data_IF_907327555668
#
_entry.id   IF_907327555668
#
_cell.length_a   1.000
_cell.length_b   1.000
_cell.length_c   1.000
_cell.angle_alpha   90.00
_cell.angle_beta   90.00
_cell.angle_gamma   90.00
#
_symmetry.space_group_name_H-M   'P 1'
#
loop_
_entity.id
_entity.type
_entity.pdbx_description
1 polymer ?
#
# COMPACT_ATOMS: atom_id res chain seq x y z
N UNK A 1 1.22 31.02 -21.31
CA UNK A 1 0.24 29.62 -21.38
C UNK A 1 -0.50 29.82 -19.91
N UNK A 2 -1.65 28.80 -20.24
CA UNK A 2 -2.70 28.45 -18.99
C UNK A 2 -2.50 26.99 -18.56
N UNK A 3 -2.49 26.80 -17.55
CA UNK A 3 -2.30 25.26 -16.84
C UNK A 3 -3.86 24.99 -15.78
N UNK A 4 -4.70 24.26 -16.60
CA UNK A 4 -6.05 23.36 -15.98
C UNK A 4 -6.05 22.47 -15.32
N UNK A 5 -6.30 21.86 -14.61
CA UNK A 5 -6.68 20.67 -14.15
C UNK A 5 -8.01 20.11 -14.85
N UNK A 6 -7.66 18.84 -15.55
CA UNK A 6 -9.22 18.47 -15.88
C UNK A 6 -9.27 16.42 -16.04
N UNK A 7 -9.71 16.18 -14.79
CA UNK A 7 -10.19 14.50 -14.71
C UNK A 7 -9.21 13.88 -14.40
N UNK A 8 -7.96 14.33 -13.58
CA UNK A 8 -6.95 13.60 -13.40
C UNK A 8 -6.02 13.86 -14.61
N UNK A 9 -5.68 14.37 -15.47
CA UNK A 9 -4.63 14.86 -16.45
C UNK A 9 -4.42 16.83 -16.08
N UNK A 10 -3.51 17.16 -16.19
CA UNK A 10 -3.15 18.76 -16.52
C UNK A 10 -3.43 19.30 -18.15
N UNK A 11 -4.27 19.98 -18.25
CA UNK A 11 -4.19 20.45 -19.65
C UNK A 11 -3.66 21.75 -20.12
N UNK A 12 -2.76 22.16 -21.09
CA UNK A 12 -1.52 22.73 -21.10
C UNK A 12 -2.12 23.74 -22.43
N UNK A 13 -2.35 24.50 -21.90
CA UNK A 13 -3.00 25.59 -23.57
C UNK A 13 -1.93 26.46 -23.93
N UNK A 14 -0.90 26.29 -24.62
CA UNK A 14 -0.16 27.12 -25.45
C UNK A 14 0.62 26.13 -26.40
N UNK A 15 1.67 26.82 -27.14
CA UNK A 15 2.60 25.74 -28.53
C UNK A 15 3.99 25.26 -27.87
N UNK A 16 3.82 25.17 -26.63
CA UNK A 16 5.02 24.48 -25.92
C UNK A 16 4.79 23.06 -25.49
N UNK A 17 5.06 22.45 -26.29
CA UNK A 17 5.48 20.80 -25.55
C UNK A 17 6.11 20.45 -24.06
N UNK A 18 5.39 20.51 -23.35
CA UNK A 18 6.19 20.52 -22.09
C UNK A 18 6.81 18.57 -21.99
N UNK A 19 7.83 18.07 -20.67
CA UNK A 19 8.16 16.94 -20.72
C UNK A 19 6.68 16.13 -20.25
N UNK A 20 6.69 14.65 -20.42
CA UNK A 20 5.66 13.73 -20.14
C UNK A 20 3.83 14.15 -20.50
N UNK A 21 3.66 14.89 -21.44
CA UNK A 21 2.44 15.48 -22.31
C UNK A 21 2.89 15.04 -23.51
N UNK A 22 0.80 14.86 -23.85
CA UNK A 22 0.79 14.57 -25.03
C UNK A 22 0.17 15.45 -26.07
N UNK A 23 0.12 15.46 -27.16
CA UNK A 23 -0.91 16.09 -27.76
C UNK A 23 -2.20 15.83 -27.90
N UNK A 24 -4.01 16.68 -27.51
CA UNK A 24 -4.69 15.57 -27.82
C UNK A 24 -5.71 16.74 -28.37
N UNK A 25 -6.13 16.29 -29.92
CA UNK A 25 -6.89 16.99 -30.99
C UNK A 25 -8.02 17.38 -30.49
N UNK A 26 -8.30 16.66 -29.72
CA UNK A 26 -10.17 17.21 -29.34
C UNK A 26 -9.85 18.40 -27.97
N UNK A 27 -8.87 18.75 -27.27
CA UNK A 27 -9.05 20.35 -26.51
C UNK A 27 -8.09 20.88 -27.23
N UNK A 28 -7.70 20.47 -28.00
CA UNK A 28 -5.95 21.05 -28.94
C UNK A 28 -4.94 22.28 -27.37
N UNK A 29 -4.81 21.06 -27.39
CA UNK A 29 -3.71 21.49 -26.03
C UNK A 29 -2.88 20.28 -25.92
N UNK A 30 -2.01 20.60 -24.94
CA UNK A 30 -1.21 19.63 -24.51
C UNK A 30 -1.98 18.35 -22.92
N UNK A 31 -1.64 17.50 -22.96
CA UNK A 31 -2.55 16.94 -21.44
C UNK A 31 -0.58 16.14 -20.89
N UNK A 32 -0.88 15.96 -19.79
CA UNK A 32 0.29 15.24 -18.84
C UNK A 32 -0.68 14.67 -17.87
N UNK A 33 -0.22 13.74 -17.25
CA UNK A 33 -0.96 13.05 -16.12
C UNK A 33 -0.56 14.01 -14.84
N UNK A 34 -1.92 14.39 -13.75
CA UNK A 34 -2.08 15.08 -12.83
C UNK A 34 -0.51 15.01 -12.06
N UNK A 35 -0.06 13.72 -11.97
CA UNK A 35 1.33 13.17 -11.52
C UNK A 35 2.25 13.93 -11.34
N UNK A 36 2.81 14.50 -12.79
CA UNK A 36 3.91 15.18 -13.19
C UNK A 36 3.76 17.03 -12.95
N UNK A 37 2.65 17.14 -12.60
CA UNK A 37 2.62 18.40 -11.78
C UNK A 37 3.58 19.24 -11.46
N UNK A 38 4.51 18.77 -10.61
CA UNK A 38 5.52 19.57 -10.14
C UNK A 38 6.73 19.28 -10.98
N UNK A 39 6.82 18.56 -12.15
CA UNK A 39 7.79 18.44 -12.91
C UNK A 39 7.52 19.45 -13.99
N UNK A 40 6.29 19.50 -14.68
CA UNK A 40 5.47 20.67 -15.42
C UNK A 40 5.92 21.79 -15.11
N UNK A 41 5.37 22.64 -13.77
CA UNK A 41 5.55 23.39 -13.43
C UNK A 41 7.41 24.18 -13.07
N UNK A 42 8.25 23.35 -12.57
CA UNK A 42 9.45 23.48 -12.60
C UNK A 42 10.36 23.34 -14.25
N UNK A 43 9.77 22.42 -14.94
CA UNK A 43 9.97 22.79 -16.61
C UNK A 43 9.98 23.82 -16.45
N UNK A 44 8.59 24.68 -16.29
CA UNK A 44 7.95 26.15 -17.06
C UNK A 44 9.62 27.19 -16.61
N UNK A 45 8.97 26.94 -15.09
CA UNK A 45 9.68 28.05 -14.70
C UNK A 45 11.30 27.82 -14.97
N UNK A 46 12.08 26.79 -14.98
CA UNK A 46 13.38 26.75 -15.03
C UNK A 46 13.67 27.29 -16.82
N UNK A 47 12.76 27.13 -17.39
CA UNK A 47 12.88 27.39 -19.18
C UNK A 47 12.30 28.90 -19.22
N UNK A 48 11.85 30.02 -18.60
CA UNK A 48 11.81 31.11 -18.40
C UNK A 48 10.27 31.66 -19.24
N UNK A 49 9.54 30.64 -19.32
CA UNK A 49 7.76 30.83 -19.74
C UNK A 49 7.05 31.56 -18.86
N UNK A 50 6.27 32.27 -19.11
CA UNK A 50 5.45 32.61 -18.33
C UNK A 50 4.19 32.25 -18.26
N UNK A 51 3.62 31.86 -17.67
CA UNK A 51 2.57 30.88 -17.13
C UNK A 51 1.47 30.98 -16.14
N UNK A 52 0.05 31.00 -16.17
CA UNK A 52 -1.07 30.89 -15.60
C UNK A 52 -1.44 29.68 -15.33
N UNK A 53 -0.93 29.81 -13.52
CA UNK A 53 -1.48 28.32 -13.06
C UNK A 53 -2.61 28.16 -12.60
N UNK A 54 -3.42 27.23 -12.89
CA UNK A 54 -4.90 27.15 -12.09
C UNK A 54 -4.82 25.46 -11.88
N UNK A 55 -4.62 24.77 -11.94
CA UNK A 55 -4.35 23.31 -11.73
C UNK A 55 -4.68 23.08 -10.43
N UNK A 56 -4.02 23.74 -9.43
CA UNK A 56 -4.74 23.38 -8.12
C UNK A 56 -5.83 24.37 -7.72
N UNK A 57 -6.93 23.62 -7.40
CA UNK A 57 -8.01 24.30 -6.28
C UNK A 57 -8.09 23.70 -4.92
N UNK A 58 -7.25 24.34 -4.15
CA UNK A 58 -6.99 23.63 -2.51
C UNK A 58 -8.08 23.77 -1.75
N UNK A 59 -8.47 22.56 -1.12
CA UNK A 59 -9.67 23.28 0.16
C UNK A 59 -9.25 24.24 1.06
N UNK A 60 -9.91 25.22 1.75
CA UNK A 60 -9.62 26.07 2.80
C UNK A 60 -9.10 25.13 3.71
N UNK A 61 -7.94 25.37 4.55
CA UNK A 61 -7.17 24.88 5.62
C UNK A 61 -6.86 25.72 6.70
N UNK A 62 -7.60 25.17 7.83
CA UNK A 62 -6.72 26.10 9.00
C UNK A 62 -5.43 25.44 9.40
N UNK A 63 -5.23 26.72 10.14
CA UNK A 63 -3.70 26.48 10.58
C UNK A 63 -3.66 25.22 11.72
N UNK A 64 -2.84 24.24 11.08
CA UNK A 64 -3.10 22.96 11.11
C UNK A 64 -1.72 22.74 12.52
N UNK A 65 -1.97 23.01 13.98
CA UNK A 65 -0.47 22.92 14.73
C UNK A 65 -0.91 21.42 15.19
N UNK A 66 0.65 20.75 15.75
CA UNK A 66 0.75 19.42 16.42
C UNK A 66 1.56 19.41 17.34
N UNK A 67 1.21 18.95 18.46
CA UNK A 67 1.95 18.48 19.65
C UNK A 67 2.79 17.24 19.85
N UNK A 68 2.55 16.66 18.68
CA UNK A 68 3.70 15.29 18.84
C UNK A 68 4.64 15.71 18.89
N UNK A 69 5.39 15.22 19.59
CA UNK A 69 6.64 14.87 20.40
C UNK A 69 7.32 13.35 19.03
N UNK A 70 8.02 13.62 18.47
CA UNK A 70 8.50 13.00 17.91
C UNK A 70 10.27 12.14 18.36
N UNK A 71 10.21 11.03 18.24
CA UNK A 71 11.47 10.33 18.69
C UNK A 71 12.52 10.03 17.49
N UNK A 72 13.57 10.18 18.58
CA UNK A 72 14.78 10.68 17.02
C UNK A 72 14.67 10.12 16.07
N UNK A 73 14.40 8.57 15.65
CA UNK A 73 14.46 8.21 14.41
C UNK A 73 13.25 8.25 13.67
N UNK A 74 11.99 9.03 14.19
CA UNK A 74 11.02 9.61 13.76
C UNK A 74 11.04 10.97 12.97
N UNK A 75 12.01 11.28 14.03
CA UNK A 75 12.34 12.87 13.44
C UNK A 75 13.58 12.94 12.21
N UNK A 76 14.14 11.81 11.86
CA UNK A 76 15.40 11.49 11.17
C UNK A 76 14.11 10.95 10.04
N UNK A 77 13.17 10.13 10.29
CA UNK A 77 12.73 10.03 8.71
C UNK A 77 12.02 11.06 8.26
N UNK A 78 11.46 11.78 9.18
CA UNK A 78 10.71 13.13 8.71
C UNK A 78 11.48 14.23 7.48
N UNK A 79 12.82 14.51 8.30
CA UNK A 79 13.85 14.85 8.02
C UNK A 79 14.26 14.01 6.44
N UNK A 80 14.28 13.09 6.50
CA UNK A 80 15.24 12.60 5.40
C UNK A 80 14.03 12.85 4.20
N UNK A 81 12.33 12.70 4.19
CA UNK A 81 11.51 12.60 3.71
C UNK A 81 11.17 14.40 3.13
N UNK A 82 11.51 15.58 4.30
CA UNK A 82 11.74 16.81 3.99
C UNK A 82 13.04 16.78 2.92
N UNK A 83 14.19 16.93 2.92
CA UNK A 83 15.49 16.92 2.17
C UNK A 83 15.09 16.58 1.28
N UNK A 84 14.09 15.18 0.25
CA UNK A 84 13.28 14.83 -1.02
C UNK A 84 12.20 15.32 -1.32
N UNK A 85 12.21 16.77 -1.17
CA UNK A 85 11.23 17.26 -1.58
C UNK A 85 9.98 17.06 -1.00
N UNK A 86 9.68 16.49 0.20
CA UNK A 86 8.72 15.93 0.37
C UNK A 86 7.83 15.33 -0.41
N UNK A 87 8.80 14.17 -1.22
CA UNK A 87 8.27 13.20 -1.35
C UNK A 87 8.79 11.87 -1.19
N UNK A 88 8.60 10.78 -1.06
CA UNK A 88 9.08 9.52 -0.72
C UNK A 88 8.09 8.64 0.09
N UNK A 89 9.39 7.48 0.59
CA UNK A 89 8.24 6.58 1.10
C UNK A 89 9.21 6.17 2.60
N UNK A 90 8.37 6.05 4.16
CA UNK A 90 9.46 6.01 4.71
C UNK A 90 8.84 4.25 5.26
N UNK A 91 9.99 3.66 5.14
CA UNK A 91 9.66 1.69 5.88
C UNK A 91 10.14 1.92 7.23
N UNK A 92 9.26 1.75 8.06
CA UNK A 92 9.23 1.43 9.67
C UNK A 92 8.24 0.44 9.97
N UNK A 93 9.07 -0.37 11.25
CA UNK A 93 7.85 -1.71 11.50
C UNK A 93 6.79 -1.30 12.11
N UNK A 94 5.76 -2.01 12.06
CA UNK A 94 4.45 -2.33 12.96
C UNK A 94 4.76 -1.15 14.16
N UNK A 95 3.75 -0.76 15.08
CA UNK A 95 4.41 -0.16 16.42
C UNK A 95 5.18 0.72 16.42
N UNK A 96 5.78 1.20 15.18
CA UNK A 96 6.87 2.12 15.46
C UNK A 96 6.65 3.42 15.03
N UNK A 97 5.60 3.59 15.15
CA UNK A 97 4.73 5.13 15.16
C UNK A 97 4.42 5.70 13.74
N UNK A 98 4.50 4.87 12.75
CA UNK A 98 4.53 5.70 11.04
C UNK A 98 3.37 6.93 11.28
N UNK A 99 2.25 6.58 11.73
CA UNK A 99 1.23 7.56 11.52
C UNK A 99 1.42 9.43 12.66
N UNK A 100 2.70 8.79 13.27
CA UNK A 100 2.90 10.09 14.53
C UNK A 100 3.77 10.59 12.96
N UNK A 101 4.79 10.42 12.30
CA UNK A 101 5.25 10.96 11.27
C UNK A 101 4.29 11.54 10.07
N UNK A 102 3.15 11.10 10.10
CA UNK A 102 2.48 11.89 8.80
C UNK A 102 1.76 12.63 9.33
N UNK A 103 1.61 12.84 10.82
CA UNK A 103 1.07 13.66 11.66
C UNK A 103 1.89 14.60 11.34
N UNK A 104 2.69 14.74 11.64
CA UNK A 104 3.97 15.67 11.85
C UNK A 104 4.00 16.76 10.37
N UNK A 105 4.04 15.42 9.40
CA UNK A 105 4.24 16.21 7.90
C UNK A 105 3.04 17.04 7.91
N UNK A 106 2.19 16.66 8.04
CA UNK A 106 0.89 17.44 7.89
C UNK A 106 0.99 19.02 8.80
N UNK A 107 1.52 18.86 9.82
CA UNK A 107 1.53 20.51 10.51
C UNK A 107 2.52 21.10 9.72
N UNK A 108 3.78 20.00 9.54
CA UNK A 108 5.16 21.03 8.67
C UNK A 108 4.23 21.49 7.63
N UNK A 109 4.03 21.08 6.80
CA UNK A 109 3.65 22.26 5.23
C UNK A 109 2.10 22.49 5.64
N UNK A 110 1.04 22.19 6.35
CA UNK A 110 0.01 23.32 6.64
C UNK A 110 -0.95 23.03 5.47
N UNK A 111 -1.35 22.25 4.56
CA UNK A 111 -1.64 22.01 3.49
C UNK A 111 -2.92 21.10 3.53
N UNK A 112 -3.93 21.10 3.27
CA UNK A 112 -5.17 20.62 2.64
C UNK A 112 -4.45 18.92 2.73
N UNK A 113 -4.72 17.65 3.12
CA UNK A 113 -4.31 16.22 2.97
C UNK A 113 -5.53 15.15 2.61
N UNK A 114 -4.97 14.79 1.75
CA UNK A 114 -5.85 13.05 1.92
C UNK A 114 -5.14 12.26 1.99
N UNK A 115 -5.21 11.32 3.45
CA UNK A 115 -4.71 10.63 3.97
C UNK A 115 -5.56 9.00 3.38
N UNK A 116 -4.58 8.13 2.56
CA UNK A 116 -5.46 6.69 1.94
C UNK A 116 -5.26 5.54 2.94
N UNK A 117 -6.06 5.11 3.32
CA UNK A 117 -5.80 3.80 3.98
C UNK A 117 -6.52 1.77 3.51
N UNK A 118 -5.90 1.16 3.68
CA UNK A 118 -6.77 -0.21 3.24
C UNK A 118 -7.33 -0.40 4.08
N UNK A 119 -7.80 -0.10 4.89
CA UNK A 119 -9.05 -0.55 5.62
C UNK A 119 -10.06 0.56 6.17
N UNK A 120 -11.36 0.16 6.11
CA UNK A 120 -12.40 1.18 7.41
C UNK A 120 -12.04 1.15 9.00
N UNK A 121 -11.42 0.15 9.29
CA UNK A 121 -10.08 -0.01 10.71
C UNK A 121 -9.12 1.32 10.99
N UNK A 122 -8.50 1.17 9.54
CA UNK A 122 -7.71 2.04 9.24
C UNK A 122 -8.26 3.69 9.11
N UNK A 123 -9.29 3.79 8.49
CA UNK A 123 -9.59 5.24 8.10
C UNK A 123 -10.33 5.49 9.32
N UNK A 124 -10.77 4.73 10.25
CA UNK A 124 -11.36 5.01 11.53
C UNK A 124 -10.12 5.79 12.51
N UNK A 125 -8.72 5.01 12.65
CA UNK A 125 -7.99 5.52 13.39
C UNK A 125 -7.55 6.28 13.00
N UNK A 126 -7.00 6.44 11.67
CA UNK A 126 -6.54 7.90 11.18
C UNK A 126 -7.52 9.10 11.07
N UNK A 127 -8.90 8.91 11.52
CA UNK A 127 -9.64 10.43 11.49
C UNK A 127 -9.24 10.76 13.24
N UNK A 128 -9.60 9.69 14.04
CA UNK A 128 -9.70 9.83 15.27
C UNK A 128 -8.41 10.03 15.99
N UNK A 129 -7.19 9.95 15.57
CA UNK A 129 -6.18 10.45 15.74
C UNK A 129 -5.72 12.22 15.20
N UNK A 130 -6.23 12.12 13.70
CA UNK A 130 -6.07 13.34 13.49
C UNK A 130 -7.25 14.84 14.01
N UNK A 131 -8.41 13.78 14.42
CA UNK A 131 -9.59 14.94 15.17
C UNK A 131 -9.03 15.05 16.46
N UNK A 132 -8.45 14.47 17.26
CA UNK A 132 -8.02 14.50 18.16
C UNK A 132 -6.47 15.38 18.23
N UNK A 133 -5.78 15.29 17.30
CA UNK A 133 -4.79 16.30 17.65
C UNK A 133 -4.58 17.76 17.20
N UNK A 134 -5.72 17.88 16.10
CA UNK A 134 -5.46 19.20 14.97
C UNK A 134 -7.09 20.03 15.54
N UNK A 135 -7.67 19.45 16.55
CA UNK A 135 -8.73 19.77 16.73
C UNK A 135 -9.79 20.37 15.78
N UNK A 136 -9.83 20.30 14.45
CA UNK A 136 -10.69 19.97 13.63
C UNK A 136 -11.58 18.71 12.96
N UNK A 137 -12.45 19.57 11.81
CA UNK A 137 -13.63 18.25 11.54
C UNK A 137 -12.47 17.55 10.34
N UNK A 138 -12.63 16.08 10.38
CA UNK A 138 -11.98 15.01 9.74
C UNK A 138 -12.66 14.63 8.71
N UNK A 139 -12.96 14.84 7.36
CA UNK A 139 -13.89 13.94 6.72
C UNK A 139 -13.11 12.83 6.53
N UNK A 140 -14.25 12.10 6.03
CA UNK A 140 -14.05 10.37 5.57
C UNK A 140 -14.82 10.07 4.13
N UNK A 141 -14.27 9.31 3.32
CA UNK A 141 -14.74 9.15 2.08
C UNK A 141 -14.15 7.29 2.09
N UNK A 142 -15.45 6.95 2.30
CA UNK A 142 -14.75 5.48 2.59
C UNK A 142 -16.50 4.81 3.58
N UNK A 143 -17.06 3.49 3.04
CA UNK A 143 -18.03 2.99 3.67
C UNK A 143 -19.64 3.45 4.17
N UNK A 144 -19.55 3.86 2.57
CA UNK A 144 -20.98 4.78 2.34
C UNK A 144 -21.00 5.85 3.19
N UNK A 145 -19.58 7.13 3.46
CA UNK A 145 -19.41 8.33 4.26
C UNK A 145 -18.91 9.56 2.74
N UNK A 146 -19.78 9.95 2.49
CA UNK A 146 -18.96 11.28 1.32
C UNK A 146 -18.77 12.51 2.56
N UNK A 147 -17.38 12.75 3.22
CA UNK A 147 -17.30 13.83 3.71
C UNK A 147 -16.28 14.42 3.43
N UNK A 148 -15.96 15.76 2.51
CA UNK A 148 -14.62 16.38 2.50
C UNK A 148 -14.37 17.85 2.99
N UNK A 149 -13.41 17.46 3.78
CA UNK A 149 -12.77 18.36 4.64
C UNK A 149 -11.10 19.40 3.85
N UNK A 150 -10.85 19.62 4.72
CA UNK A 150 -9.44 19.91 4.59
C UNK A 150 -8.13 18.64 5.26
N UNK A 151 -8.17 18.38 6.10
CA UNK A 151 -8.33 17.00 6.43
C UNK A 151 -9.26 15.90 6.13
N UNK A 152 -8.91 15.36 5.40
CA UNK A 152 -9.77 13.59 4.67
C UNK A 152 -9.08 12.60 4.94
N UNK A 153 -9.76 11.60 5.12
CA UNK A 153 -9.30 10.36 5.22
C UNK A 153 -10.11 9.27 4.62
N UNK A 154 -9.46 8.31 3.14
CA UNK A 154 -10.27 7.22 2.07
C UNK A 154 -9.70 6.30 2.55
N UNK A 155 -10.59 5.37 1.96
CA UNK A 155 -9.78 4.06 1.52
C UNK A 155 -9.38 4.32 0.48
N UNK A 156 -8.60 3.21 -0.32
CA UNK A 156 -7.91 3.40 -1.41
C UNK A 156 -8.97 2.60 -2.35
N UNK A 157 -10.21 2.24 -2.33
CA UNK A 157 -11.17 2.18 -3.35
C UNK A 157 -11.91 3.24 -3.79
N UNK A 158 -12.36 4.00 -2.54
CA UNK A 158 -12.91 5.01 -2.79
C UNK A 158 -12.05 6.09 -3.43
N UNK A 159 -10.81 6.83 -2.77
CA UNK A 159 -10.38 7.41 -3.57
C UNK A 159 -9.86 7.25 -4.55
N UNK A 160 -9.66 5.62 -5.78
CA UNK A 160 -9.34 5.49 -7.09
C UNK A 160 -11.03 6.13 -7.53
N UNK A 161 -12.09 5.65 -7.21
CA UNK A 161 -13.65 5.63 -7.83
C UNK A 161 -13.60 7.59 -7.94
N UNK A 162 -13.24 7.81 -7.03
CA UNK A 162 -13.19 9.92 -7.01
C UNK A 162 -11.90 10.57 -7.21
N UNK A 163 -11.15 10.28 -8.14
CA UNK A 163 -9.63 10.61 -8.23
C UNK A 163 -9.81 12.00 -9.04
N UNK A 164 -10.72 11.47 -10.28
CA UNK A 164 -11.19 12.68 -11.67
C UNK A 164 -11.60 13.62 -10.98
N UNK A 165 -12.67 13.93 -9.54
CA UNK A 165 -13.35 14.89 -9.03
C UNK A 165 -12.53 15.45 -8.49
N UNK A 166 -11.40 15.07 -7.40
CA UNK A 166 -10.40 15.11 -6.45
C UNK A 166 -9.48 15.68 -6.24
N UNK A 167 -8.63 14.69 -7.33
CA UNK A 167 -6.88 15.44 -7.90
C UNK A 167 -6.62 17.03 -7.81
N UNK A 168 -7.18 17.62 -7.50
CA UNK A 168 -6.31 19.19 -7.37
C UNK A 168 -7.24 19.13 -6.32
N UNK A 169 -7.26 18.85 -5.43
CA UNK A 169 -8.07 19.27 -3.82
C UNK A 169 -7.30 19.45 -2.65
N UNK A 170 -6.41 18.79 -2.85
CA UNK A 170 -5.16 18.07 -1.90
C UNK A 170 -3.77 18.73 -2.24
N UNK A 171 -3.10 19.51 -1.02
CA UNK A 171 -1.58 19.35 -1.72
C UNK A 171 -1.04 18.45 -1.22
N UNK A 172 -1.00 17.95 -0.20
CA UNK A 172 -0.49 16.69 0.38
C UNK A 172 -1.59 15.06 0.30
N UNK A 173 -0.93 14.10 0.03
CA UNK A 173 -1.34 13.07 -0.17
C UNK A 173 -0.09 11.89 1.13
N UNK A 174 -0.86 11.23 1.83
CA UNK A 174 -0.55 9.96 2.74
C UNK A 174 -0.99 9.04 2.39
N UNK A 175 -0.18 7.75 1.87
CA UNK A 175 -0.72 6.79 1.42
C UNK A 175 -0.24 5.64 2.66
N UNK A 176 -1.44 5.25 3.27
CA UNK A 176 -0.54 4.20 4.51
C UNK A 176 -1.00 2.77 3.84
N UNK A 177 0.11 2.32 4.30
CA UNK A 177 0.61 0.48 3.12
C UNK A 177 1.01 0.45 2.30
N UNK A 178 1.67 1.96 1.94
CA UNK A 178 2.04 2.26 0.44
C UNK A 178 2.33 0.90 -0.56
N UNK A 179 2.21 0.28 0.19
CA UNK A 179 2.76 -1.56 -0.77
C UNK A 179 1.61 -2.23 -1.99
N UNK A 180 0.15 -1.49 -0.89
CA UNK A 180 -0.98 -1.77 -1.85
C UNK A 180 -0.89 -0.87 -3.57
N UNK A 181 -0.36 0.43 -3.27
CA UNK A 181 -0.53 1.46 -4.22
C UNK A 181 0.08 1.18 -5.87
N UNK A 182 0.82 0.24 -5.95
CA UNK A 182 0.85 -0.53 -7.53
C UNK A 182 -0.17 -1.25 -7.83
N UNK A 183 -1.24 -1.75 -6.77
CA UNK A 183 -1.39 -2.80 -7.93
C UNK A 183 -2.19 -1.77 -8.94
N UNK A 184 -2.79 -2.74 -9.30
CA UNK A 184 -3.75 -2.59 -10.76
C UNK A 184 -5.06 -1.81 -10.44
N UNK A 185 -5.40 -0.65 -11.11
CA UNK A 185 -6.51 0.72 -10.59
C UNK A 185 -6.17 1.71 -9.51
N UNK A 186 -5.48 0.86 -8.18
CA UNK A 186 -5.01 2.01 -6.96
C UNK A 186 -3.77 2.88 -7.71
N UNK A 187 -2.94 2.41 -8.63
CA UNK A 187 -2.11 3.30 -9.03
C UNK A 187 -2.59 4.52 -9.53
N UNK A 188 -3.85 4.67 -10.31
CA UNK A 188 -4.34 5.52 -10.35
C UNK A 188 -4.55 6.68 -9.82
N UNK A 189 -4.33 6.73 -8.15
CA UNK A 189 -4.72 7.65 -7.02
C UNK A 189 -3.88 8.65 -7.69
N UNK A 190 -2.26 7.87 -7.23
CA UNK A 190 -1.14 8.69 -7.26
C UNK A 190 -0.74 9.33 -8.46
N UNK A 191 -1.58 8.54 -9.74
CA UNK A 191 -1.87 9.44 -11.13
C UNK A 191 -2.65 10.44 -11.19
N UNK A 192 -3.66 10.35 -10.87
CA UNK A 192 -4.77 11.30 -11.07
C UNK A 192 -4.93 12.75 -9.85
N UNK A 193 -3.87 12.50 -9.40
CA UNK A 193 -3.85 13.77 -8.15
C UNK A 193 -2.64 14.59 -8.03
N UNK A 194 -2.96 16.16 -8.40
CA UNK A 194 -1.63 16.79 -8.88
C UNK A 194 -1.04 17.65 -7.70
N UNK A 195 -0.83 16.94 -6.23
CA UNK A 195 -0.65 16.88 -5.30
C UNK A 195 0.77 16.72 -5.13
N UNK A 196 1.44 18.11 -5.04
CA UNK A 196 2.96 17.90 -5.17
C UNK A 196 3.86 17.10 -3.81
N UNK A 197 3.03 16.93 -3.03
CA UNK A 197 3.85 16.74 -1.92
C UNK A 197 2.94 15.18 -1.73
N UNK A 198 3.75 14.08 -1.24
CA UNK A 198 3.32 12.55 -1.28
C UNK A 198 4.38 11.71 -0.34
N UNK A 199 3.46 11.38 0.75
CA UNK A 199 4.38 10.41 1.66
C UNK A 199 3.76 8.75 1.52
N UNK A 200 4.29 7.71 1.45
CA UNK A 200 4.23 6.66 1.86
C UNK A 200 5.17 6.09 3.19
N UNK A 201 3.64 5.31 4.09
CA UNK A 201 4.25 5.01 5.09
C UNK A 201 3.53 2.98 5.23
N UNK A 202 4.88 2.50 5.29
CA UNK A 202 4.86 0.78 5.56
C UNK A 202 5.94 0.18 6.44
N UNK A 203 4.68 -1.10 6.27
CA UNK A 203 6.07 -1.65 7.18
C UNK A 203 7.20 -2.68 6.42
N UNK A 204 6.44 -2.92 4.73
CA UNK A 204 6.94 -3.60 3.94
C UNK A 204 7.42 -3.47 2.82
N UNK A 205 8.08 -2.83 2.17
CA UNK A 205 8.22 -2.14 0.98
C UNK A 205 8.46 -2.60 -0.32
N UNK A 206 8.98 -4.21 0.02
CA UNK A 206 9.59 -5.06 -1.35
C UNK A 206 8.00 -5.93 -1.38
N UNK A 207 7.38 -6.82 -2.48
CA UNK A 207 6.62 -6.86 -2.89
C UNK A 207 6.85 -8.04 -3.73
N UNK A 208 6.31 -9.75 -3.70
CA UNK A 208 6.97 -10.86 -4.27
C UNK A 208 6.49 -10.49 -5.76
N UNK A 209 5.70 -9.56 -5.97
CA UNK A 209 5.49 -9.37 -7.68
C UNK A 209 6.50 -7.91 -8.48
N UNK A 210 7.26 -7.62 -7.44
CA UNK A 210 8.29 -6.60 -8.18
C UNK A 210 7.18 -5.07 -8.57
N UNK A 211 6.10 -5.07 -8.17
CA UNK A 211 5.55 -3.91 -8.44
C UNK A 211 5.96 -2.82 -7.51
N UNK A 212 6.52 -3.02 -6.11
CA UNK A 212 7.12 -2.08 -5.89
C UNK A 212 7.95 -0.81 -6.64
N UNK A 213 8.77 -1.46 -7.78
CA UNK A 213 9.47 -0.56 -8.59
C UNK A 213 8.63 0.79 -8.99
N UNK A 214 7.34 0.51 -9.19
CA UNK A 214 6.51 1.83 -9.30
C UNK A 214 5.98 3.12 -8.50
N UNK A 215 6.61 2.25 -7.11
CA UNK A 215 6.49 3.17 -5.92
C UNK A 215 7.24 4.60 -6.23
N UNK A 216 8.76 4.71 -6.64
CA UNK A 216 9.71 5.14 -6.87
C UNK A 216 8.93 6.42 -7.94
N UNK A 217 7.91 6.38 -9.21
CA UNK A 217 7.49 7.50 -9.79
C UNK A 217 6.39 7.63 -9.22
N UNK A 218 5.67 7.03 -8.46
CA UNK A 218 4.40 7.26 -8.06
C UNK A 218 4.48 8.06 -6.74
N UNK A 219 5.72 8.21 -5.86
CA UNK A 219 5.94 8.29 -4.78
C UNK A 219 6.75 9.53 -4.21
N UNK A 220 8.41 8.73 -5.00
CA UNK A 220 9.21 9.44 -5.04
C UNK A 220 10.36 8.40 -3.92
N UNK A 221 9.87 7.02 -4.24
CA UNK A 221 10.88 6.01 -3.67
C UNK A 221 11.31 6.20 -2.29
N UNK A 222 11.80 5.51 -1.93
CA UNK A 222 12.46 5.25 -0.29
C UNK A 222 13.27 5.93 -0.16
N UNK A 223 12.52 6.62 0.80
CA UNK A 223 13.55 7.53 1.74
C UNK A 223 14.51 7.86 2.82
N UNK A 224 13.68 6.70 3.73
CA UNK A 224 13.78 6.29 5.09
C UNK A 224 13.46 4.75 5.09
N UNK A 225 14.53 3.87 6.07
CA UNK A 225 13.68 2.84 5.93
C UNK A 225 14.78 2.55 7.98
N UNK A 226 14.33 1.82 8.88
CA UNK A 226 14.13 0.97 10.11
C UNK A 226 14.22 -0.43 9.77
N UNK A 227 14.80 -1.09 10.13
CA UNK A 227 14.34 -2.25 10.54
C UNK A 227 13.62 -3.32 11.99
N UNK A 228 13.14 -4.01 12.48
CA UNK A 228 12.57 -4.17 13.67
C UNK A 228 13.81 -4.20 14.21
N UNK A 229 15.23 -5.20 14.65
CA UNK A 229 15.84 -5.13 15.29
C UNK A 229 16.59 -3.98 15.42
N UNK A 230 16.64 -3.33 15.06
CA UNK A 230 17.52 -1.77 15.11
C UNK A 230 15.92 -0.62 16.24
N UNK A 231 15.51 -1.09 16.44
CA UNK A 231 13.92 -0.77 17.19
C UNK A 231 13.80 -1.73 18.15
N UNK A 232 14.15 -3.17 18.11
CA UNK A 232 13.69 -3.89 19.66
C UNK A 232 14.63 -3.52 20.17
N UNK A 233 14.20 -3.55 21.52
CA UNK A 233 14.78 -3.33 23.61
C UNK A 233 14.58 -2.05 23.74
N UNK A 234 14.72 -1.33 22.83
CA UNK A 234 14.60 0.73 22.55
C UNK A 234 13.07 0.89 22.21
N UNK A 235 12.31 1.03 21.72
CA UNK A 235 11.61 1.27 21.11
C UNK A 235 10.38 0.19 20.90
N UNK A 236 10.85 -0.83 20.46
CA UNK A 236 9.26 -1.49 19.90
C UNK A 236 10.12 -3.24 21.63
N UNK A 237 8.90 -3.37 22.00
CA UNK A 237 8.95 -4.55 22.80
C UNK A 237 9.74 -5.80 22.35
N UNK A 238 10.68 -6.05 23.34
CA UNK A 238 11.54 -7.48 23.22
C UNK A 238 10.40 -8.42 22.73
N UNK A 239 10.89 -9.15 21.73
CA UNK A 239 10.10 -10.91 21.45
C UNK A 239 11.08 -11.57 21.19
N UNK A 240 10.86 -12.81 21.09
CA UNK A 240 11.47 -13.95 21.21
C UNK A 240 10.46 -15.48 19.73
N UNK A 241 11.37 -15.39 18.67
CA UNK A 241 11.08 -15.56 17.82
C UNK A 241 11.60 -17.71 18.02
N UNK A 242 10.52 -18.07 18.14
CA UNK A 242 10.79 -19.88 17.87
C UNK A 242 10.10 -20.58 16.64
N UNK A 243 10.75 -21.47 15.91
CA UNK A 243 9.98 -21.94 15.06
C UNK A 243 10.28 -23.71 15.23
N UNK A 244 8.89 -23.71 15.50
CA UNK A 244 8.81 -25.32 15.92
C UNK A 244 8.08 -26.37 14.27
N UNK A 245 9.56 -27.35 14.72
CA UNK A 245 9.21 -27.68 13.31
C UNK A 245 7.89 -28.57 13.87
N UNK A 246 7.19 -29.16 12.84
CA UNK A 246 6.22 -30.45 12.92
C UNK A 246 6.23 -31.52 12.05
N UNK A 247 6.41 -32.54 11.92
CA UNK A 247 6.33 -33.54 11.52
C UNK A 247 4.79 -34.15 10.85
N UNK A 248 4.50 -34.05 9.83
CA UNK A 248 2.99 -35.23 9.63
C UNK A 248 2.98 -36.57 9.77
N UNK A 249 1.89 -36.75 10.58
CA UNK A 249 1.68 -38.04 10.59
C UNK A 249 1.33 -39.03 9.33
N UNK A 250 2.50 -40.25 9.13
CA UNK A 250 2.61 -41.10 8.22
C UNK A 250 1.30 -40.90 7.42
N UNK A 251 0.31 -40.92 7.47
CA UNK A 251 -0.93 -41.02 6.72
C UNK A 251 -1.16 -39.60 5.84
N UNK A 252 -0.72 -38.84 6.47
CA UNK A 252 -0.75 -37.27 5.95
C UNK A 252 0.56 -37.15 5.29
N UNK A 253 1.68 -37.77 5.43
CA UNK A 253 2.59 -37.85 4.62
C UNK A 253 2.66 -38.83 3.41
N UNK A 254 2.11 -39.64 3.40
CA UNK A 254 1.97 -40.21 2.30
C UNK A 254 1.12 -39.57 1.12
N UNK A 255 -0.06 -39.24 1.99
CA UNK A 255 -1.20 -38.65 1.03
C UNK A 255 -0.36 -37.14 0.18
N UNK A 256 0.57 -36.47 1.20
CA UNK A 256 1.51 -35.40 0.38
C UNK A 256 2.24 -35.71 -0.95
N UNK A 257 2.86 -36.07 -0.50
CA UNK A 257 3.85 -36.74 -1.09
C UNK A 257 3.29 -37.67 -2.63
N UNK A 258 2.14 -38.20 -2.22
CA UNK A 258 1.12 -38.80 -3.58
C UNK A 258 0.51 -37.30 -4.45
N UNK A 259 0.27 -36.57 -3.52
CA UNK A 259 -0.06 -35.29 -3.90
C UNK A 259 0.81 -34.37 -4.80
N UNK A 260 1.97 -34.24 -4.57
CA UNK A 260 2.81 -33.51 -4.66
C UNK A 260 3.63 -33.81 -5.71
N UNK A 261 3.30 -35.57 -5.96
CA UNK A 261 4.16 -36.58 -7.31
C UNK A 261 3.24 -36.10 -8.43
N UNK A 262 1.51 -36.00 -8.74
CA UNK A 262 0.32 -35.85 -9.17
C UNK A 262 0.92 -34.55 -9.90
N UNK A 263 1.25 -33.36 -9.02
CA UNK A 263 1.61 -32.13 -9.74
C UNK A 263 3.01 -31.84 -10.32
N UNK A 264 4.13 -32.77 -9.84
CA UNK A 264 5.04 -32.52 -10.54
C UNK A 264 5.40 -33.28 -11.77
N UNK A 265 4.68 -34.10 -11.87
CA UNK A 265 4.84 -35.43 -13.18
C UNK A 265 4.02 -34.39 -14.44
N UNK A 266 2.88 -33.88 -13.95
CA UNK A 266 2.28 -33.07 -14.57
C UNK A 266 3.32 -31.62 -15.23
N UNK A 267 3.92 -31.25 -14.45
CA UNK A 267 4.65 -30.09 -14.75
C UNK A 267 6.07 -30.88 -15.31
N UNK A 268 6.55 -31.90 -15.61
CA UNK A 268 7.27 -32.38 -15.77
C UNK A 268 6.74 -33.21 -17.24
N UNK A 269 5.94 -33.21 -17.85
CA UNK A 269 4.85 -34.03 -18.97
C UNK A 269 5.09 -32.94 -19.79
N UNK A 270 4.74 -31.41 -19.14
CA UNK A 270 4.46 -30.28 -20.26
C UNK A 270 5.62 -29.11 -19.76
N UNK A 271 6.80 -29.48 -19.41
CA UNK A 271 8.21 -29.32 -19.43
C UNK A 271 7.88 -27.30 -19.06
N UNK A 272 6.87 -27.55 -18.33
CA UNK A 272 6.95 -26.25 -17.25
C UNK A 272 7.42 -25.98 -16.22
N UNK A 273 8.46 -25.28 -16.34
CA UNK A 273 9.38 -24.62 -14.58
C UNK A 273 8.78 -23.26 -13.80
N UNK A 274 7.60 -23.20 -13.12
CA UNK A 274 7.16 -22.38 -12.29
C UNK A 274 8.09 -21.28 -11.12
N UNK A 275 8.29 -20.39 -12.11
CA UNK A 275 9.76 -19.02 -11.55
C UNK A 275 9.05 -18.43 -11.37
N UNK A 276 7.62 -18.29 -10.72
CA UNK A 276 6.99 -17.06 -10.41
C UNK A 276 5.21 -17.40 -10.80
N UNK A 277 4.90 -16.26 -10.16
CA UNK A 277 3.28 -15.91 -10.23
C UNK A 277 2.92 -16.22 -11.65
N UNK A 278 3.69 -15.23 -12.93
CA UNK A 278 3.15 -15.31 -14.35
C UNK A 278 3.08 -16.89 -14.69
N UNK A 279 4.05 -17.89 -14.86
CA UNK A 279 4.13 -19.11 -14.56
C UNK A 279 2.89 -19.83 -14.39
N UNK A 280 2.29 -19.43 -12.41
CA UNK A 280 1.49 -20.29 -12.04
C UNK A 280 0.27 -19.98 -12.58
N UNK A 281 0.36 -18.97 -13.20
CA UNK A 281 -1.29 -18.24 -13.52
C UNK A 281 -1.71 -19.03 -15.04
N UNK A 282 -0.36 -18.98 -15.88
CA UNK A 282 -0.74 -19.95 -17.13
C UNK A 282 -0.97 -21.34 -16.94
N UNK A 283 -0.61 -21.82 -15.90
CA UNK A 283 -1.13 -23.31 -15.16
C UNK A 283 -2.48 -23.18 -15.23
N UNK A 284 -2.99 -22.24 -14.18
CA UNK A 284 -4.56 -22.09 -13.69
C UNK A 284 -5.43 -21.78 -15.33
N UNK A 285 -4.54 -20.69 -16.50
CA UNK A 285 -5.23 -20.77 -17.67
C UNK A 285 -6.01 -21.72 -17.97
N UNK A 286 -4.66 -22.95 -18.10
CA UNK A 286 -4.75 -23.81 -18.68
C UNK A 286 -5.68 -25.25 -18.26
N UNK A 287 -5.69 -25.17 -17.44
CA UNK A 287 -6.45 -25.78 -16.48
C UNK A 287 -8.25 -25.67 -16.84
N UNK A 288 -8.00 -24.66 -17.34
CA UNK A 288 -10.16 -24.73 -17.88
C UNK A 288 -10.38 -25.17 -19.10
N UNK A 289 -9.46 -25.90 -19.39
CA UNK A 289 -9.20 -26.67 -21.16
C UNK A 289 -8.60 -28.06 -20.93
N UNK A 290 -7.42 -28.10 -19.79
CA UNK A 290 -6.62 -29.15 -19.81
C UNK A 290 -7.28 -30.34 -18.25
N UNK A 291 -7.57 -31.13 -18.74
CA UNK A 291 -8.09 -31.88 -17.38
C UNK A 291 -6.96 -32.60 -16.80
N UNK A 292 -5.99 -32.57 -17.23
CA UNK A 292 -4.56 -33.17 -16.51
C UNK A 292 -3.86 -31.85 -15.50
N UNK A 293 -4.42 -30.51 -16.21
CA UNK A 293 -3.81 -29.00 -15.13
C UNK A 293 -4.74 -29.27 -14.14
N UNK A 294 -5.92 -29.34 -14.62
CA UNK A 294 -6.81 -29.29 -13.11
C UNK A 294 -6.91 -29.92 -12.34
N UNK A 295 -6.67 -31.76 -13.05
CA UNK A 295 -5.98 -32.74 -11.22
C UNK A 295 -4.73 -32.16 -10.95
N UNK A 296 -3.72 -31.73 -11.73
CA UNK A 296 -2.75 -31.20 -11.32
C UNK A 296 -2.61 -30.14 -10.23
N UNK A 297 -3.43 -29.04 -10.08
CA UNK A 297 -3.80 -27.95 -9.45
C UNK A 297 -4.50 -28.15 -8.32
N UNK A 298 -5.60 -29.66 -8.18
CA UNK A 298 -6.33 -29.94 -7.39
C UNK A 298 -5.32 -30.31 -6.45
N UNK A 299 -4.14 -31.67 -7.07
CA UNK A 299 -3.19 -32.11 -6.41
C UNK A 299 -2.68 -31.41 -5.32
N UNK A 300 -2.06 -30.02 -5.67
CA UNK A 300 -1.59 -29.34 -5.21
C UNK A 300 -1.96 -28.20 -4.01
N UNK A 301 -3.13 -28.19 -4.28
CA UNK A 301 -4.00 -27.31 -3.55
C UNK A 301 -4.31 -28.41 -2.23
N UNK A 302 -4.49 -29.97 -2.48
CA UNK A 302 -4.81 -30.97 -1.27
C UNK A 302 -2.97 -30.74 -0.51
N UNK A 303 -1.95 -31.15 -1.05
CA UNK A 303 -1.11 -30.83 -0.79
C UNK A 303 -0.76 -29.99 0.29
N UNK A 304 -1.10 -28.65 -0.12
CA UNK A 304 -0.73 -27.31 0.70
C UNK A 304 -1.82 -27.34 2.00
N UNK A 305 -3.40 -27.87 1.58
CA UNK A 305 -4.27 -28.07 2.71
C UNK A 305 -4.01 -28.92 3.86
N UNK A 306 -3.09 -30.32 3.59
CA UNK A 306 -2.28 -30.75 4.22
C UNK A 306 -0.95 -30.57 5.27
N UNK A 307 -0.14 -29.59 4.62
CA UNK A 307 0.70 -29.44 5.29
C UNK A 307 0.24 -28.34 5.49
N UNK A 308 -0.21 -27.36 5.46
CA UNK A 308 -0.92 -26.19 6.79
C UNK A 308 -1.91 -26.71 7.40
N UNK A 309 -2.71 -27.53 7.38
CA UNK A 309 -3.81 -27.65 8.32
C UNK A 309 -3.58 -29.28 8.95
N UNK A 310 -2.45 -29.72 9.41
CA UNK A 310 -1.95 -31.40 9.87
C UNK A 310 -2.52 -31.35 11.74
N UNK A 311 -3.04 -32.94 11.40
CA UNK A 311 -3.36 -32.67 12.93
C UNK A 311 -2.12 -32.51 13.91
N UNK A 312 -0.96 -32.90 13.10
CA UNK A 312 0.25 -33.07 14.71
C UNK A 312 0.38 -31.15 14.76
N UNK A 313 0.21 -30.23 13.78
CA UNK A 313 0.29 -28.67 14.21
C UNK A 313 -0.63 -28.76 15.14
N UNK A 314 -2.55 -28.81 15.12
CA UNK A 314 -3.17 -28.51 15.76
C UNK A 314 -2.97 -29.18 17.14
N UNK A 315 -2.54 -30.24 17.19
CA UNK A 315 -2.21 -30.96 18.40
C UNK A 315 -1.08 -30.32 19.29
N UNK A 316 -0.42 -29.59 18.44
CA UNK A 316 0.96 -28.78 18.81
C UNK A 316 0.84 -27.31 19.34
N UNK A 317 -0.39 -26.88 18.09
CA UNK A 317 -1.18 -26.04 18.94
C UNK A 317 -1.80 -25.59 20.38
N UNK A 318 -2.55 -26.96 20.79
CA UNK A 318 -3.08 -26.84 21.98
C UNK A 318 -2.12 -27.09 22.54
N UNK A 319 -1.21 -27.77 22.46
CA UNK A 319 0.19 -27.41 23.84
C UNK A 319 0.57 -26.33 24.04
N UNK A 320 0.64 -25.34 22.90
CA UNK A 320 1.43 -24.04 23.46
C UNK A 320 0.31 -23.03 23.86
N UNK A 321 -1.36 -23.14 23.42
CA UNK A 321 -2.05 -22.50 24.06
C UNK A 321 -2.24 -22.88 25.58
N UNK A 322 -2.76 -23.85 26.08
CA UNK A 322 -2.29 -24.74 27.55
C UNK A 322 -1.48 -23.76 28.09
N UNK A 323 -0.17 -23.85 27.73
CA UNK A 323 0.95 -23.02 28.46
C UNK A 323 0.93 -21.74 28.82
N UNK A 324 0.40 -20.89 27.87
CA UNK A 324 0.65 -19.67 27.74
C UNK A 324 -1.21 -19.03 27.88
N UNK A 325 -1.94 -19.70 28.87
CA UNK A 325 -3.39 -19.61 29.23
C UNK A 325 -3.70 -18.19 29.50
N UNK A 326 -2.66 -17.50 30.13
CA UNK A 326 -2.42 -16.58 31.16
C UNK A 326 -2.85 -15.37 30.17
N UNK A 327 -2.04 -15.46 28.46
CA UNK A 327 -1.64 -13.79 27.84
C UNK A 327 -2.84 -14.00 26.91
N UNK A 328 -3.08 -12.46 26.16
CA UNK A 328 -3.30 -12.32 24.69
C UNK A 328 -2.60 -12.93 24.16
N UNK A 329 -3.51 -13.85 23.41
CA UNK A 329 -2.92 -14.93 22.32
C UNK A 329 -3.74 -14.32 20.85
N UNK A 330 -2.71 -14.21 20.07
CA UNK A 330 -3.38 -13.92 18.10
C UNK A 330 -2.48 -15.33 17.60
N UNK A 331 -3.43 -15.65 16.98
CA UNK A 331 -3.33 -17.12 15.89
C UNK A 331 -3.88 -16.22 14.70
N UNK A 332 -2.49 -16.20 13.79
CA UNK A 332 -2.74 -16.26 12.39
C UNK A 332 -2.66 -17.77 11.59
N UNK A 333 -3.83 -17.98 10.97
CA UNK A 333 -3.90 -18.74 10.02
C UNK A 333 -3.98 -18.10 8.29
N UNK A 334 -3.65 -19.37 7.43
CA UNK A 334 -3.49 -19.23 5.95
C UNK A 334 -5.03 -19.29 5.24
N UNK A 335 -5.98 -20.46 6.24
CA UNK A 335 -7.57 -20.51 5.56
C UNK A 335 -8.48 -19.86 6.69
N UNK A 336 -9.64 -19.48 6.68
CA UNK A 336 -10.21 -19.22 7.59
C UNK A 336 -11.28 -20.62 7.86
N UNK A 337 -11.35 -21.62 7.18
CA UNK A 337 -11.63 -22.45 7.82
C UNK A 337 -10.67 -23.09 8.93
N UNK A 338 -9.63 -22.86 9.23
CA UNK A 338 -8.78 -23.48 10.53
C UNK A 338 -9.27 -22.96 11.36
N UNK A 339 -9.83 -21.11 11.16
CA UNK A 339 -9.95 -20.60 12.56
C UNK A 339 -11.19 -21.08 13.59
N UNK A 340 -12.14 -21.11 12.68
CA UNK A 340 -12.84 -21.91 13.42
C UNK A 340 -13.36 -23.57 13.69
N UNK A 341 -11.46 -24.17 13.73
CA UNK A 341 -11.75 -25.45 14.31
C UNK A 341 -10.79 -24.98 15.52
N UNK A 342 -10.03 -23.68 15.62
CA UNK A 342 -9.16 -23.28 16.73
C UNK A 342 -10.17 -22.60 18.12
N UNK A 343 -11.06 -22.43 17.07
CA UNK A 343 -12.04 -21.77 18.11
C UNK A 343 -13.15 -22.42 18.67
N UNK A 344 -13.18 -23.74 18.40
CA UNK A 344 -14.00 -24.87 19.23
C UNK A 344 -13.16 -25.49 19.81
#
# INVERSE_FOLDING_TARGET
MKLTFDRGTIQIQGDVRVPNSTWDERSRSYRAMALYYRDVIDFLKRSGFDFNDEVLNLLPCPELQSSVVLRDYQNQALDAWTANDSRGIIVLPTGSGKTLVGIKAIALLNTPTLVVAPTLDLVAQWRSRLKKEFKTEVGVLGGGEWEIKALTVSTYDSAYIHADKLGNRFGLMIFDEVHHLPAAGYRNIAEMFASPFRMGLTATFEREDGLHAELNRLVGGKVFEKRVKELTGTHLSPFRLEKIAVELTEEEKAEYETNQKIFSDYLARINLVIRGPADFQKLVMRSGRDPGARRALLARNRARDIAYNSISKMKKLSEILERHNEGRIFIFTEHNKLVYRISR
#
